data_IF_180787881454
#
_entry.id   IF_180787881454
#
_cell.length_a   1.000
_cell.length_b   1.000
_cell.length_c   1.000
_cell.angle_alpha   90.00
_cell.angle_beta   90.00
_cell.angle_gamma   90.00
#
_symmetry.space_group_name_H-M   'P 1'
#
loop_
_entity.id
_entity.type
_entity.pdbx_description
1 polymer ?
#
# COMPACT_ATOMS: atom_id res chain seq x y z
N UNK A 1 -4.16 -23.92 6.43
CA UNK A 1 -3.44 -24.26 7.93
C UNK A 1 -2.97 -23.25 8.38
N UNK A 2 -1.65 -22.42 7.51
CA UNK A 2 -1.28 -21.53 8.53
C UNK A 2 -1.98 -20.27 8.80
N UNK A 3 -2.73 -20.14 8.08
CA UNK A 3 -3.73 -19.10 8.57
C UNK A 3 -4.65 -19.34 10.09
N UNK A 4 -4.77 -20.37 10.11
CA UNK A 4 -5.38 -21.10 11.39
C UNK A 4 -4.90 -21.41 12.23
N UNK A 5 -3.55 -21.39 11.94
CA UNK A 5 -2.32 -21.46 13.56
C UNK A 5 -2.11 -20.06 14.00
N UNK A 6 -2.02 -19.17 13.29
CA UNK A 6 -1.22 -17.99 13.66
C UNK A 6 -2.65 -17.04 14.93
N UNK A 7 -2.30 -17.22 16.15
CA UNK A 7 -2.85 -16.07 17.12
C UNK A 7 -2.69 -14.87 16.27
N UNK A 8 -3.70 -14.40 15.35
CA UNK A 8 -3.80 -13.08 15.51
C UNK A 8 -3.81 -12.46 16.57
N UNK A 9 -5.11 -12.56 16.93
CA UNK A 9 -5.44 -11.36 18.16
C UNK A 9 -4.04 -11.06 19.48
N UNK A 10 -3.74 -12.59 20.00
CA UNK A 10 -2.45 -12.35 20.41
C UNK A 10 -1.09 -11.63 19.51
N UNK A 11 -1.20 -11.10 18.96
CA UNK A 11 0.13 -10.31 18.16
C UNK A 11 -0.72 -8.72 18.06
N UNK A 12 -2.05 -8.42 17.61
CA UNK A 12 -2.42 -7.21 18.24
C UNK A 12 -2.27 -6.66 19.37
N UNK A 13 -2.87 -7.68 20.44
CA UNK A 13 -2.98 -6.85 21.48
C UNK A 13 -1.73 -6.64 22.35
N UNK A 14 -0.56 -7.37 21.96
CA UNK A 14 0.60 -7.35 23.22
C UNK A 14 1.81 -6.47 21.77
N UNK A 15 1.38 -6.09 20.58
CA UNK A 15 2.71 -5.52 19.98
C UNK A 15 1.98 -4.43 18.72
N UNK A 16 0.46 -4.08 18.83
CA UNK A 16 0.65 -3.16 18.47
C UNK A 16 -0.65 -2.29 19.37
N UNK A 17 -0.05 -0.69 19.13
CA UNK A 17 -1.03 0.24 19.91
C UNK A 17 -2.33 -0.06 19.91
N UNK A 18 -3.51 0.89 21.34
CA UNK A 18 -4.55 1.26 21.03
C UNK A 18 -5.12 1.10 19.90
N UNK A 19 -6.27 0.85 19.70
CA UNK A 19 -7.05 1.40 18.45
C UNK A 19 -6.99 0.44 17.30
N UNK A 20 -5.88 -0.22 17.28
CA UNK A 20 -5.42 -1.31 16.05
C UNK A 20 -6.31 -2.47 16.07
N UNK A 21 -6.93 -3.18 15.09
CA UNK A 21 -7.98 -3.44 14.74
C UNK A 21 -7.83 -5.21 14.21
N UNK A 22 -7.89 -6.59 14.37
CA UNK A 22 -7.45 -7.55 14.28
C UNK A 22 -7.89 -7.77 12.68
N UNK A 23 -7.36 -7.88 11.81
CA UNK A 23 -7.82 -7.90 10.49
C UNK A 23 -8.67 -8.69 9.89
N UNK A 24 -10.34 -8.47 9.75
CA UNK A 24 -11.29 -9.26 8.99
C UNK A 24 -10.84 -9.44 7.39
N UNK A 25 -9.98 -8.82 6.48
CA UNK A 25 -9.96 -8.89 5.67
C UNK A 25 -8.51 -8.62 4.99
N UNK A 26 -8.45 -8.34 3.71
CA UNK A 26 -6.91 -7.24 3.35
C UNK A 26 -6.76 -6.43 3.81
N UNK A 27 -8.16 -5.61 3.03
CA UNK A 27 -8.40 -3.94 2.95
C UNK A 27 -9.40 -3.75 4.60
N UNK A 28 -8.75 -2.37 5.21
CA UNK A 28 -9.38 -2.12 5.97
C UNK A 28 -10.92 -1.90 5.53
N UNK A 29 -12.02 -1.96 7.02
CA UNK A 29 -13.34 -1.67 6.19
C UNK A 29 -13.79 -0.15 6.31
N UNK A 30 -12.71 1.00 6.69
CA UNK A 30 -13.02 2.16 6.61
C UNK A 30 -12.76 2.38 5.00
N UNK A 31 -12.63 1.74 4.21
CA UNK A 31 -12.60 1.83 3.19
C UNK A 31 -14.05 1.23 1.82
N UNK A 32 -14.80 2.17 1.33
CA UNK A 32 -15.84 1.78 0.95
C UNK A 32 -15.81 0.23 -0.17
N UNK A 33 -16.50 -0.82 -0.15
CA UNK A 33 -16.58 -2.41 -0.39
C UNK A 33 -15.18 -2.94 -0.36
N UNK A 34 -14.17 -2.28 0.64
CA UNK A 34 -13.13 -3.19 1.22
C UNK A 34 -13.28 -4.23 1.91
N UNK A 35 -14.38 -5.09 2.73
CA UNK A 35 -14.26 -5.76 3.64
C UNK A 35 -16.00 -6.54 2.92
N UNK A 36 -16.27 -6.61 2.09
CA UNK A 36 -17.40 -7.03 1.95
C UNK A 36 -17.06 -8.53 1.71
N UNK A 37 -18.02 -9.43 1.99
CA UNK A 37 -18.24 -11.07 2.22
C UNK A 37 -17.45 -11.34 3.36
N UNK A 38 -16.93 -12.39 3.71
CA UNK A 38 -17.25 -13.46 4.83
C UNK A 38 -15.77 -12.84 5.47
N UNK A 39 -15.42 -12.47 7.00
CA UNK A 39 -14.55 -12.44 7.62
C UNK A 39 -13.79 -13.97 7.93
N UNK A 40 -12.26 -13.50 7.93
CA UNK A 40 -11.12 -14.03 7.79
C UNK A 40 -10.87 -15.02 9.06
N UNK A 41 -10.29 -16.44 8.98
CA UNK A 41 -10.16 -17.30 9.34
C UNK A 41 -10.03 -17.21 11.35
N UNK A 42 -10.74 -17.36 12.18
CA UNK A 42 -10.16 -17.60 13.69
C UNK A 42 -9.30 -18.46 13.88
N UNK A 43 -8.20 -18.20 15.40
CA UNK A 43 -7.76 -19.07 15.00
C UNK A 43 -8.11 -20.68 16.04
N UNK A 44 -7.37 -21.32 15.16
CA UNK A 44 -7.65 -22.93 15.47
C UNK A 44 -6.25 -23.17 15.33
N UNK A 45 -5.55 -23.69 16.25
CA UNK A 45 -4.19 -24.50 16.20
C UNK A 45 -4.26 -26.31 15.87
N UNK A 46 -5.14 -26.40 16.57
CA UNK A 46 -6.01 -28.17 17.04
C UNK A 46 -6.12 -29.00 15.11
N UNK A 47 -6.98 -27.43 14.73
CA UNK A 47 -7.16 -28.08 13.34
C UNK A 47 -6.60 -27.17 12.26
N UNK A 48 -5.55 -26.27 12.51
CA UNK A 48 -4.37 -25.92 11.56
C UNK A 48 -3.20 -27.30 11.16
N UNK A 49 -3.14 -27.66 12.80
CA UNK A 49 -2.09 -28.98 12.30
C UNK A 49 -2.76 -30.18 11.88
N UNK A 50 -4.22 -30.35 11.98
CA UNK A 50 -4.86 -31.46 11.54
C UNK A 50 -4.77 -31.14 9.88
N UNK A 51 -4.90 -30.25 9.37
CA UNK A 51 -5.32 -29.96 8.28
C UNK A 51 -3.81 -29.89 7.44
N UNK A 52 -2.12 -29.35 8.66
CA UNK A 52 -1.32 -30.01 7.69
C UNK A 52 -0.84 -31.13 7.80
N UNK A 53 -1.17 -31.64 8.68
CA UNK A 53 -0.96 -33.41 8.35
C UNK A 53 -1.61 -34.13 7.66
N UNK A 54 -2.92 -33.32 7.20
CA UNK A 54 -3.26 -34.54 6.09
C UNK A 54 -2.83 -33.37 4.58
N UNK A 55 -2.10 -32.17 4.89
CA UNK A 55 -1.20 -31.89 3.85
C UNK A 55 0.44 -32.34 3.85
N UNK A 56 0.51 -33.59 4.38
CA UNK A 56 1.63 -34.15 4.32
C UNK A 56 2.95 -33.89 5.19
N UNK A 57 2.44 -32.65 5.86
CA UNK A 57 3.60 -31.77 6.70
C UNK A 57 3.21 -32.47 8.65
N UNK A 58 2.85 -33.09 8.86
CA UNK A 58 2.48 -33.86 10.21
C UNK A 58 3.34 -33.05 11.16
N UNK A 59 5.01 -33.37 11.06
CA UNK A 59 5.88 -32.56 12.26
C UNK A 59 6.33 -31.01 11.11
N UNK A 60 5.47 -30.62 10.56
CA UNK A 60 5.68 -29.27 10.18
C UNK A 60 6.68 -29.25 9.05
N UNK A 61 7.57 -28.35 8.73
CA UNK A 61 8.93 -28.08 7.67
C UNK A 61 9.78 -27.02 8.14
N UNK A 62 10.88 -26.34 7.30
CA UNK A 62 11.32 -25.20 7.62
C UNK A 62 11.65 -24.24 6.58
N UNK A 63 12.13 -23.21 6.98
CA UNK A 63 11.67 -22.25 6.31
C UNK A 63 12.09 -20.98 6.59
N UNK A 64 11.95 -19.64 5.91
CA UNK A 64 12.05 -18.46 6.83
C UNK A 64 11.26 -17.70 6.58
N UNK A 65 11.37 -16.34 7.34
CA UNK A 65 10.30 -15.12 7.85
C UNK A 65 11.56 -13.79 7.34
N UNK A 66 11.14 -13.63 6.27
CA UNK A 66 11.95 -11.96 5.91
C UNK A 66 11.03 -11.01 6.40
N UNK A 67 11.46 -9.85 6.61
CA UNK A 67 11.26 -8.94 6.98
C UNK A 67 12.47 -7.47 6.79
N UNK A 68 11.63 -6.08 6.69
CA UNK A 68 12.55 -5.25 7.02
C UNK A 68 12.48 -4.33 8.49
N UNK A 69 13.40 -4.12 9.45
CA UNK A 69 13.33 -3.94 10.79
C UNK A 69 13.11 -2.38 10.89
N UNK A 70 12.03 -1.48 10.15
CA UNK A 70 11.53 -0.16 9.67
C UNK A 70 10.13 -0.04 10.34
N UNK A 71 9.84 0.75 11.53
CA UNK A 71 8.59 1.00 12.09
C UNK A 71 7.31 1.26 10.81
N UNK A 72 6.28 0.86 10.62
CA UNK A 72 5.30 1.45 9.83
C UNK A 72 3.49 0.91 10.58
N UNK A 73 3.13 2.18 10.12
CA UNK A 73 1.97 1.72 10.69
C UNK A 73 0.43 0.28 11.40
N UNK A 74 1.12 -0.43 9.81
CA UNK A 74 0.73 -1.59 10.33
C UNK A 74 1.69 -2.89 10.61
N UNK A 75 2.83 -2.68 11.15
CA UNK A 75 3.55 -3.25 11.76
C UNK A 75 4.53 -2.61 12.50
N UNK A 76 4.49 -2.25 13.54
CA UNK A 76 4.75 -1.33 14.38
C UNK A 76 6.33 -1.67 15.27
N UNK A 77 6.70 -2.83 15.29
CA UNK A 77 7.56 -3.45 15.92
C UNK A 77 7.54 -5.02 15.35
N UNK A 78 8.41 -4.91 14.23
CA UNK A 78 9.07 -5.57 12.87
C UNK A 78 9.67 -6.94 13.36
N UNK A 79 10.85 -6.93 14.27
CA UNK A 79 11.66 -7.63 14.90
C UNK A 79 10.49 -8.98 15.89
N UNK A 80 10.24 -8.03 16.96
CA UNK A 80 9.53 -8.84 17.81
C UNK A 80 8.24 -9.33 17.12
N UNK A 81 7.52 -9.22 16.53
CA UNK A 81 6.82 -9.53 15.56
C UNK A 81 6.93 -10.45 14.85
N UNK A 82 7.82 -11.03 13.99
CA UNK A 82 8.70 -12.09 13.49
C UNK A 82 9.87 -12.95 14.27
N UNK A 83 9.88 -12.51 15.31
CA UNK A 83 9.92 -13.76 16.54
C UNK A 83 8.63 -14.55 17.38
N UNK A 84 7.77 -13.35 17.59
CA UNK A 84 6.36 -13.74 17.65
C UNK A 84 5.85 -14.82 16.57
N UNK A 85 6.03 -14.77 15.23
CA UNK A 85 5.54 -15.52 14.03
C UNK A 85 6.55 -16.68 14.39
N UNK A 86 7.21 -16.62 14.54
CA UNK A 86 8.08 -17.80 14.63
C UNK A 86 8.01 -19.06 15.94
N UNK A 87 8.01 -18.03 16.92
CA UNK A 87 7.67 -19.19 18.22
C UNK A 87 5.85 -19.59 17.67
N UNK A 88 5.04 -19.18 17.39
CA UNK A 88 3.36 -19.39 16.75
C UNK A 88 3.61 -20.21 15.88
N UNK A 89 4.49 -20.19 14.91
CA UNK A 89 5.19 -21.52 14.08
C UNK A 89 5.07 -22.67 14.43
N UNK A 90 6.20 -21.90 14.80
CA UNK A 90 7.07 -23.78 15.65
C UNK A 90 5.65 -24.42 16.73
N UNK A 91 5.25 -23.56 17.71
CA UNK A 91 4.46 -24.16 19.02
C UNK A 91 3.27 -24.99 18.42
N UNK A 92 2.70 -24.02 17.51
CA UNK A 92 1.04 -24.59 17.26
C UNK A 92 1.70 -25.39 15.77
N UNK A 93 2.53 -25.59 14.82
CA UNK A 93 2.58 -26.28 13.56
C UNK A 93 3.82 -26.72 13.58
N UNK A 94 4.53 -27.17 14.31
CA UNK A 94 5.84 -27.57 13.89
C UNK A 94 6.77 -27.07 13.04
N UNK A 95 6.33 -25.97 12.90
CA UNK A 95 6.97 -25.29 11.33
C UNK A 95 8.53 -24.61 12.08
N UNK A 96 9.39 -24.85 11.61
CA UNK A 96 10.98 -23.95 11.94
C UNK A 96 11.24 -23.48 11.14
N UNK A 97 10.85 -21.85 11.78
CA UNK A 97 11.26 -20.60 10.88
C UNK A 97 12.58 -19.94 10.99
N UNK A 98 13.26 -19.30 10.08
CA UNK A 98 14.59 -18.63 10.39
C UNK A 98 14.29 -17.31 10.04
N UNK A 99 14.33 -16.12 11.39
CA UNK A 99 13.98 -14.65 11.03
C UNK A 99 15.14 -13.72 10.53
N UNK A 100 14.65 -13.60 9.09
CA UNK A 100 15.78 -12.90 8.44
C UNK A 100 15.26 -11.22 8.37
N UNK A 101 15.84 -10.63 8.62
CA UNK A 101 16.47 -9.46 8.65
C UNK A 101 16.86 -8.58 7.38
N UNK A 102 16.34 -7.96 6.32
CA UNK A 102 16.93 -7.44 4.92
C UNK A 102 16.65 -6.31 5.23
N UNK A 103 17.41 -5.31 4.27
CA UNK A 103 17.76 -3.69 3.71
C UNK A 103 16.46 -3.06 3.61
N UNK A 104 15.85 -2.10 3.39
CA UNK A 104 14.67 -1.63 3.24
C UNK A 104 14.17 -1.76 1.71
N UNK A 105 15.01 -1.37 0.77
CA UNK A 105 14.82 -1.46 -0.49
C UNK A 105 15.24 -2.68 -1.28
N UNK A 106 16.27 -2.93 -0.70
CA UNK A 106 16.59 -5.14 -1.24
C UNK A 106 14.78 -5.79 -0.87
N UNK A 107 14.77 -5.50 0.39
CA UNK A 107 13.38 -5.86 0.66
C UNK A 107 11.81 -5.73 -0.02
N UNK A 108 11.71 -4.84 -0.35
CA UNK A 108 10.94 -4.19 -1.18
C UNK A 108 10.50 -4.97 -2.73
N UNK A 109 12.14 -4.75 -2.83
CA UNK A 109 12.07 -5.20 -4.75
C UNK A 109 12.51 -7.14 -4.68
N UNK A 110 12.63 -7.69 -3.90
CA UNK A 110 12.36 -9.23 -3.47
C UNK A 110 11.30 -9.85 -3.27
N UNK A 111 10.60 -8.84 -2.43
CA UNK A 111 8.85 -9.13 -2.16
C UNK A 111 7.94 -8.96 -3.67
N UNK A 112 8.19 -7.81 -4.09
CA UNK A 112 7.41 -7.27 -5.26
C UNK A 112 7.49 -8.35 -6.19
N UNK A 113 8.73 -8.49 -6.51
CA UNK A 113 8.71 -9.44 -7.59
C UNK A 113 8.79 -10.96 -6.83
N UNK A 114 8.39 -11.68 -5.71
CA UNK A 114 7.99 -13.07 -5.82
C UNK A 114 8.81 -13.75 -5.68
N UNK A 115 10.32 -13.31 -5.09
CA UNK A 115 11.92 -13.86 -5.50
C UNK A 115 12.23 -14.59 -3.75
N UNK A 116 11.39 -14.28 -2.75
CA UNK A 116 11.35 -14.68 -1.06
C UNK A 116 11.26 -15.79 -1.13
N UNK A 117 12.24 -16.88 -0.90
CA UNK A 117 11.56 -18.59 -0.55
C UNK A 117 11.32 -18.90 0.42
N UNK A 118 10.20 -18.02 1.54
CA UNK A 118 9.47 -18.33 2.94
C UNK A 118 8.53 -17.14 2.93
N UNK A 119 8.27 -17.56 4.01
CA UNK A 119 6.70 -16.17 4.48
C UNK A 119 8.14 -14.66 4.49
N UNK A 120 6.77 -13.53 4.36
CA UNK A 120 7.68 -12.24 4.39
C UNK A 120 6.35 -11.25 5.25
N UNK A 121 7.11 -10.57 6.00
CA UNK A 121 5.81 -9.37 6.97
C UNK A 121 5.66 -8.28 6.20
N UNK A 122 4.85 -7.83 5.23
CA UNK A 122 4.70 -6.65 4.64
C UNK A 122 3.00 -5.96 5.21
N UNK A 123 2.78 -4.98 4.58
CA UNK A 123 1.78 -4.72 4.83
C UNK A 123 1.80 -2.91 4.13
N UNK A 124 0.60 -2.64 4.03
CA UNK A 124 0.65 -1.11 2.74
C UNK A 124 -0.38 -0.16 3.58
N UNK A 125 0.16 0.52 3.34
CA UNK A 125 -0.56 2.34 4.25
C UNK A 125 -1.36 2.66 2.19
N UNK A 126 -2.34 2.81 2.74
CA UNK A 126 -3.37 3.64 1.92
C UNK A 126 -2.56 4.35 1.12
N UNK A 127 -2.57 4.87 -0.17
CA UNK A 127 -1.87 6.28 -1.03
C UNK A 127 -3.17 6.95 -1.30
N UNK A 128 -4.07 6.04 -1.84
CA UNK A 128 -5.10 6.79 -1.96
C UNK A 128 -6.56 5.81 -1.39
N UNK A 129 -7.84 6.75 -1.19
CA UNK A 129 -9.02 6.43 -0.31
C UNK A 129 -9.97 5.59 -0.66
N UNK A 130 -9.34 4.52 -1.80
CA UNK A 130 -10.06 3.59 -3.06
C UNK A 130 -9.27 2.13 -2.69
N UNK A 131 -10.34 0.84 -2.90
CA UNK A 131 -9.99 -0.64 -2.80
C UNK A 131 -9.23 -1.09 -3.68
N UNK A 132 -8.86 -0.54 -4.69
CA UNK A 132 -8.20 -0.69 -6.04
C UNK A 132 -6.45 -0.37 -5.25
N UNK A 133 -6.56 0.92 -4.30
CA UNK A 133 -5.14 1.03 -4.12
C UNK A 133 -4.52 -0.36 -3.25
N UNK A 134 -5.45 -1.40 -2.67
CA UNK A 134 -5.02 -2.39 -2.18
C UNK A 134 -5.00 -3.59 -2.99
N UNK A 135 -6.15 -3.67 -3.41
CA UNK A 135 -6.71 -4.96 -4.69
C UNK A 135 -6.06 -5.33 -5.42
N UNK A 136 -6.28 -4.54 -6.44
CA UNK A 136 -5.46 -4.46 -7.92
C UNK A 136 -3.97 -4.29 -7.87
N UNK A 137 -3.33 -3.89 -6.91
CA UNK A 137 -1.57 -3.47 -7.09
C UNK A 137 -1.17 -4.89 -6.70
N UNK A 138 -1.94 -5.61 -4.97
CA UNK A 138 -1.24 -6.51 -4.84
C UNK A 138 -1.85 -8.11 -5.64
N UNK A 139 -3.28 -8.12 -5.84
CA UNK A 139 -3.74 -9.15 -6.78
C UNK A 139 -3.80 -8.97 -7.96
N UNK A 140 -3.06 -8.19 -8.98
CA UNK A 140 -3.50 -7.98 -10.47
C UNK A 140 -2.83 -9.08 -11.02
N UNK A 141 -3.18 -9.22 -12.36
CA UNK A 141 -2.69 -10.22 -13.28
C UNK A 141 -1.40 -10.33 -13.28
N UNK A 142 -0.85 -8.80 -13.31
CA UNK A 142 0.76 -8.56 -13.50
C UNK A 142 1.57 -8.99 -12.21
N UNK A 143 0.73 -9.20 -11.11
CA UNK A 143 1.92 -8.65 -9.59
C UNK A 143 2.18 -10.15 -9.02
N UNK A 144 3.89 -10.58 -9.40
CA UNK A 144 4.27 -11.96 -9.14
C UNK A 144 4.48 -12.06 -7.24
N UNK A 145 4.03 -11.22 -6.69
CA UNK A 145 4.52 -11.04 -5.55
C UNK A 145 4.08 -12.32 -4.38
N UNK A 146 2.78 -12.77 -4.56
CA UNK A 146 2.15 -14.23 -4.24
C UNK A 146 2.23 -15.26 -4.70
N UNK A 147 2.99 -15.22 -5.75
CA UNK A 147 3.26 -16.47 -6.30
C UNK A 147 2.58 -16.49 -7.78
N UNK A 148 2.27 -17.33 -8.53
CA UNK A 148 1.25 -17.12 -9.80
C UNK A 148 -0.06 -16.54 -9.25
N UNK A 149 -0.41 -15.31 -10.27
CA UNK A 149 -1.32 -15.00 -10.09
C UNK A 149 -2.81 -15.62 -10.21
N UNK A 150 -3.96 -15.30 -9.55
CA UNK A 150 -5.08 -16.30 -9.02
C UNK A 150 -6.40 -15.33 -10.30
N UNK A 151 -6.96 -16.58 -11.24
CA UNK A 151 -7.81 -15.57 -11.92
C UNK A 151 -9.43 -15.36 -11.60
N UNK A 152 -8.98 -16.16 -10.05
CA UNK A 152 -10.64 -16.11 -9.47
C UNK A 152 -10.45 -14.63 -8.77
N UNK A 153 -9.40 -14.03 -8.52
CA UNK A 153 -9.38 -12.94 -7.83
C UNK A 153 -8.79 -11.80 -9.12
N UNK A 154 -8.15 -11.90 -9.93
CA UNK A 154 -7.94 -10.94 -10.22
C UNK A 154 -8.86 -10.45 -11.82
N UNK A 155 -9.56 -11.31 -12.27
CA UNK A 155 -10.51 -11.17 -13.48
C UNK A 155 -11.96 -10.28 -12.83
N UNK A 156 -12.12 -10.58 -11.41
CA UNK A 156 -13.21 -9.73 -10.88
C UNK A 156 -12.99 -8.53 -10.35
N UNK A 157 -11.39 -8.60 -10.03
CA UNK A 157 -11.00 -7.11 -10.07
C UNK A 157 -11.17 -5.85 -11.00
N UNK A 158 -10.32 -6.83 -12.14
CA UNK A 158 -10.50 -5.74 -13.45
C UNK A 158 -12.10 -5.20 -13.59
N UNK A 159 -13.25 -6.34 -13.34
CA UNK A 159 -13.78 -6.26 -14.52
C UNK A 159 -14.65 -4.89 -12.68
N UNK A 160 -14.32 -4.98 -11.86
CA UNK A 160 -14.87 -4.23 -10.85
C UNK A 160 -14.36 -2.84 -11.18
N UNK A 161 -13.05 -2.61 -11.61
CA UNK A 161 -12.40 -1.24 -11.44
C UNK A 161 -12.99 -0.60 -12.37
N UNK A 162 -13.52 -1.39 -13.56
CA UNK A 162 -14.23 -0.49 -15.04
C UNK A 162 -15.66 -0.06 -14.41
N UNK A 163 -16.16 0.11 -13.10
CA UNK A 163 -17.29 0.03 -12.28
C UNK A 163 -17.22 1.39 -11.68
N UNK A 164 -17.95 2.66 -12.68
CA UNK A 164 -18.10 3.98 -11.62
C UNK A 164 -18.48 4.11 -10.34
N UNK A 165 -19.81 3.28 -10.43
CA UNK A 165 -20.91 3.20 -8.91
C UNK A 165 -20.94 2.25 -8.16
N UNK A 166 -19.85 2.78 -6.83
CA UNK A 166 -19.20 1.63 -5.69
C UNK A 166 -20.33 0.46 -5.60
N UNK A 167 -21.75 0.81 -5.76
CA UNK A 167 -22.48 0.10 -5.56
C UNK A 167 -23.33 -1.51 -6.23
N UNK A 168 -22.87 -1.02 -7.40
CA UNK A 168 -22.86 -1.65 -9.12
C UNK A 168 -21.64 -2.65 -8.39
N UNK A 169 -20.60 -2.13 -8.23
CA UNK A 169 -18.86 -2.72 -8.01
C UNK A 169 -19.03 -3.73 -6.72
N UNK A 170 -19.68 -3.44 -5.98
CA UNK A 170 -19.85 -4.15 -4.70
C UNK A 170 -19.76 -5.61 -4.76
N UNK A 171 -20.76 -6.51 -5.47
CA UNK A 171 -20.68 -7.76 -5.01
C UNK A 171 -19.44 -8.40 -5.87
N UNK A 172 -18.75 -8.07 -6.49
CA UNK A 172 -17.84 -8.39 -7.38
C UNK A 172 -16.36 -8.24 -6.37
N UNK A 173 -16.80 -7.16 -5.27
CA UNK A 173 -15.34 -7.31 -4.44
C UNK A 173 -16.06 -7.85 -3.25
N UNK A 174 -17.12 -8.24 -3.65
CA UNK A 174 -17.33 -9.27 -2.09
C UNK A 174 -17.10 -11.06 -2.64
N UNK A 175 -16.83 -10.65 -3.88
CA UNK A 175 -16.66 -12.19 -4.72
C UNK A 175 -14.82 -12.48 -4.36
N UNK A 176 -14.68 -11.24 -4.68
CA UNK A 176 -12.66 -11.50 -4.80
C UNK A 176 -12.10 -11.43 -3.35
N UNK A 177 -12.74 -10.58 -2.34
CA UNK A 177 -12.60 -11.36 -0.94
C UNK A 177 -12.63 -12.28 -0.81
N UNK A 178 -13.69 -12.95 -1.19
CA UNK A 178 -14.01 -14.50 -0.53
C UNK A 178 -13.23 -15.64 -1.58
N UNK A 179 -13.29 -15.06 -2.51
CA UNK A 179 -11.49 -15.79 -3.30
C UNK A 179 -10.51 -15.59 -2.57
N UNK A 180 -9.98 -14.44 -1.85
CA UNK A 180 -8.71 -14.08 -1.14
C UNK A 180 -8.65 -14.96 -0.09
N UNK A 181 -9.40 -15.28 0.98
CA UNK A 181 -10.13 -15.91 1.75
C UNK A 181 -10.12 -17.17 1.08
N UNK A 182 -10.26 -17.83 0.49
CA UNK A 182 -10.18 -19.34 -0.03
C UNK A 182 -9.22 -19.87 -0.41
N UNK A 183 -8.21 -18.88 -1.24
CA UNK A 183 -6.78 -19.18 -1.54
C UNK A 183 -5.87 -18.87 -0.72
N UNK A 184 -5.92 -18.01 0.22
CA UNK A 184 -4.87 -17.62 1.11
C UNK A 184 -3.23 -17.56 0.65
N UNK A 185 -3.47 -16.18 0.05
CA UNK A 185 -2.37 -15.83 -1.19
C UNK A 185 -1.49 -15.31 0.22
N UNK A 186 -2.10 -14.41 0.91
CA UNK A 186 -1.47 -14.00 2.14
C UNK A 186 -2.04 -14.15 3.74
N UNK A 187 -1.83 -13.84 4.62
CA UNK A 187 -2.50 -13.87 6.03
C UNK A 187 -3.05 -12.27 6.45
N UNK A 188 -4.28 -11.91 6.46
CA UNK A 188 -4.39 -10.10 7.15
C UNK A 188 -4.12 -10.47 8.81
N UNK A 189 -3.28 -9.54 9.44
CA UNK A 189 -2.55 -9.66 10.48
C UNK A 189 -3.67 -8.74 11.41
N UNK A 190 -3.60 -7.27 10.84
CA UNK A 190 -3.73 -5.88 11.71
C UNK A 190 -4.25 -4.90 10.36
N UNK A 191 -5.03 -4.08 11.45
CA UNK A 191 -5.07 -2.76 10.66
C UNK A 191 -5.06 -2.12 12.16
N UNK A 192 -3.20 -1.50 11.57
CA UNK A 192 -2.89 -0.47 12.75
C UNK A 192 -2.88 0.76 12.77
N UNK A 193 -3.58 1.35 14.24
CA UNK A 193 -4.09 2.54 14.51
C UNK A 193 -2.29 3.27 14.02
N UNK A 194 -2.31 4.43 13.31
CA UNK A 194 -1.80 5.22 13.25
C UNK A 194 -1.49 6.68 14.01
N UNK A 195 -0.68 7.00 15.24
CA UNK A 195 -0.69 8.22 15.91
C UNK A 195 0.32 9.22 15.41
N UNK A 196 0.31 10.37 15.62
CA UNK A 196 1.15 11.44 15.18
C UNK A 196 1.52 12.43 16.87
N UNK A 197 2.97 12.56 16.74
CA UNK A 197 3.13 13.58 18.04
C UNK A 197 3.67 14.79 17.52
N UNK A 198 3.51 15.83 18.12
CA UNK A 198 4.27 17.11 17.56
C UNK A 198 4.21 17.54 19.01
N UNK A 199 5.33 18.75 18.62
CA UNK A 199 5.57 19.55 19.69
C UNK A 199 4.00 20.77 20.01
N UNK A 200 4.03 21.00 21.39
CA UNK A 200 2.58 21.54 21.96
C UNK A 200 2.83 22.63 20.99
N UNK A 201 3.53 23.93 20.55
CA UNK A 201 3.41 25.01 19.78
C UNK A 201 3.20 24.85 17.92
N UNK A 202 3.46 23.26 17.62
CA UNK A 202 2.79 23.13 16.13
C UNK A 202 1.27 23.15 15.94
N UNK A 203 1.18 24.25 15.64
CA UNK A 203 -0.38 24.13 14.99
C UNK A 203 -1.23 23.25 13.98
N UNK A 204 -2.17 22.49 13.84
CA UNK A 204 -2.76 21.98 12.94
C UNK A 204 -1.54 21.08 12.29
N UNK A 205 -0.86 20.60 13.51
CA UNK A 205 0.06 18.86 13.42
C UNK A 205 -0.36 18.08 12.87
N UNK A 206 -1.26 17.79 12.09
CA UNK A 206 -2.30 16.55 11.18
C UNK A 206 -1.98 15.61 10.09
N UNK A 207 -2.23 14.90 10.96
CA UNK A 207 -1.73 13.60 9.66
C UNK A 207 -3.05 12.80 9.25
N UNK A 208 -2.79 12.55 7.63
CA UNK A 208 -3.92 12.32 7.08
C UNK A 208 -3.97 10.84 7.66
N UNK A 209 -5.29 9.97 7.33
CA UNK A 209 -5.39 8.55 7.12
C UNK A 209 -4.65 7.70 6.02
N UNK A 210 -4.46 8.18 4.49
CA UNK A 210 -3.99 7.71 3.74
C UNK A 210 -3.19 9.07 2.87
N UNK A 211 -2.45 8.45 2.51
CA UNK A 211 -1.37 8.95 1.56
C UNK A 211 -0.05 10.22 2.18
N UNK A 212 0.69 10.46 1.60
CA UNK A 212 2.11 11.05 2.20
C UNK A 212 1.59 12.22 3.55
N UNK A 213 2.06 12.55 4.19
CA UNK A 213 1.37 13.84 5.26
C UNK A 213 1.93 15.13 4.48
N UNK A 214 1.09 15.93 4.74
CA UNK A 214 1.21 17.32 4.31
C UNK A 214 2.03 18.21 4.93
N UNK A 215 3.08 18.67 4.79
CA UNK A 215 3.86 19.57 5.69
C UNK A 215 3.06 21.04 5.60
N UNK A 216 3.02 21.59 4.56
CA UNK A 216 2.26 22.83 4.42
C UNK A 216 0.87 23.39 5.54
N UNK A 217 0.57 22.41 5.86
CA UNK A 217 -0.94 22.46 6.43
C UNK A 217 -0.75 22.65 8.18
N UNK A 218 0.97 22.09 8.60
CA UNK A 218 1.44 22.55 10.00
C UNK A 218 1.80 23.88 10.12
N UNK A 219 1.75 24.45 11.01
CA UNK A 219 2.52 25.59 11.40
C UNK A 219 3.76 25.59 12.85
N UNK A 220 4.61 25.49 12.17
CA UNK A 220 5.94 25.30 13.44
C UNK A 220 6.04 26.52 14.45
N UNK A 221 5.58 27.92 13.86
CA UNK A 221 5.27 28.80 14.47
C UNK A 221 6.88 30.11 13.98
N UNK A 222 7.75 29.16 13.36
CA UNK A 222 9.03 29.30 12.51
C UNK A 222 9.23 29.16 11.11
N UNK A 223 10.45 29.79 10.79
CA UNK A 223 10.52 29.60 9.03
C UNK A 223 10.61 28.03 8.95
N UNK A 224 11.10 26.99 9.72
CA UNK A 224 11.65 25.89 10.03
C UNK A 224 10.92 24.65 10.41
N UNK A 225 10.13 24.08 9.76
CA UNK A 225 9.73 22.58 10.21
C UNK A 225 10.70 21.26 10.43
N UNK A 226 9.97 21.00 11.60
CA UNK A 226 11.27 19.49 11.73
C UNK A 226 10.78 18.73 11.60
N UNK A 227 10.70 17.33 10.66
CA UNK A 227 9.79 16.48 10.55
C UNK A 227 10.63 15.41 11.02
N UNK A 228 10.63 14.33 11.66
CA UNK A 228 11.00 12.70 12.05
C UNK A 228 10.00 11.44 11.32
N UNK A 229 10.74 10.89 10.29
CA UNK A 229 10.20 9.90 10.14
C UNK A 229 11.10 8.56 10.38
N UNK A 230 10.86 7.31 9.55
CA UNK A 230 11.25 6.07 9.98
C UNK A 230 12.36 5.67 9.20
N UNK A 231 12.60 6.33 7.92
CA UNK A 231 13.99 5.63 7.32
C UNK A 231 14.41 7.28 6.29
N UNK A 232 15.38 7.35 6.01
CA UNK A 232 16.06 8.11 4.55
C UNK A 232 15.79 7.69 3.31
N UNK A 233 14.57 8.98 2.71
CA UNK A 233 14.34 8.98 1.67
C UNK A 233 14.78 7.95 0.50
N UNK A 234 14.84 6.90 -0.37
CA UNK A 234 15.38 6.27 -1.19
C UNK A 234 15.68 7.48 -2.33
N UNK A 235 15.13 8.14 -2.88
CA UNK A 235 14.65 8.99 -3.81
C UNK A 235 13.80 10.27 -3.94
N UNK A 236 14.19 11.51 -4.45
CA UNK A 236 13.59 12.37 -4.16
C UNK A 236 12.52 12.31 -5.39
N UNK A 237 12.66 11.85 -6.06
CA UNK A 237 11.92 11.60 -7.51
C UNK A 237 10.38 10.98 -7.92
N UNK A 238 9.49 11.09 -7.51
CA UNK A 238 8.31 10.53 -6.84
C UNK A 238 8.07 9.47 -7.80
N UNK A 239 8.25 9.91 -8.92
CA UNK A 239 7.47 8.94 -10.17
C UNK A 239 8.29 6.81 -9.92
N UNK A 240 9.33 7.19 -9.58
CA UNK A 240 10.07 6.13 -9.43
C UNK A 240 10.22 5.08 -8.14
N UNK A 241 9.29 5.83 -6.86
CA UNK A 241 9.16 5.28 -5.70
C UNK A 241 7.75 4.69 -5.13
N UNK A 242 8.08 3.43 -4.23
CA UNK A 242 6.79 2.91 -3.49
C UNK A 242 6.64 2.83 -2.36
N UNK A 243 7.62 3.48 -1.39
CA UNK A 243 8.18 3.52 -0.91
C UNK A 243 7.43 4.88 0.06
N UNK A 244 6.99 5.14 1.41
CA UNK A 244 6.13 6.21 2.04
C UNK A 244 7.50 7.58 2.56
N UNK A 245 8.85 6.59 2.76
CA UNK A 245 9.84 7.73 2.91
C UNK A 245 10.03 8.63 1.51
N UNK A 246 9.61 8.20 0.93
CA UNK A 246 10.07 8.91 -0.70
C UNK A 246 8.95 9.76 -0.98
N UNK A 247 7.96 9.41 -0.96
CA UNK A 247 6.98 10.20 -1.10
C UNK A 247 6.27 11.08 -0.12
N UNK A 248 6.82 10.91 1.06
CA UNK A 248 6.22 11.70 2.51
C UNK A 248 7.64 13.36 1.73
N UNK A 249 8.59 13.01 1.46
CA UNK A 249 9.68 14.30 1.14
C UNK A 249 8.91 14.95 -0.30
N UNK A 250 9.13 13.69 -1.25
CA UNK A 250 8.63 14.18 -2.49
C UNK A 250 7.22 15.30 -2.84
N UNK A 251 6.52 14.38 -1.87
CA UNK A 251 4.77 15.14 -2.62
C UNK A 251 5.26 16.81 -1.99
N UNK A 252 6.00 16.92 -1.21
CA UNK A 252 6.23 18.27 -0.22
C UNK A 252 6.80 19.25 -2.06
N UNK A 253 7.03 19.01 -2.88
CA UNK A 253 8.32 19.78 -3.72
C UNK A 253 6.83 19.57 -5.21
N UNK A 254 5.79 18.91 -4.86
CA UNK A 254 5.22 19.07 -6.46
C UNK A 254 3.61 18.85 -5.76
N UNK A 255 3.02 19.75 -7.27
CA UNK A 255 1.60 19.74 -6.79
C UNK A 255 0.79 18.82 -7.92
N UNK A 256 -0.35 18.12 -7.83
CA UNK A 256 -1.15 17.48 -8.58
C UNK A 256 -2.25 18.02 -8.88
N UNK A 257 -2.65 18.04 -10.56
CA UNK A 257 -4.26 18.19 -10.63
C UNK A 257 -5.07 18.58 -9.86
N UNK A 258 -5.45 17.02 -9.79
CA UNK A 258 -6.18 16.79 -8.59
C UNK A 258 -5.71 16.49 -6.90
N UNK A 259 -6.65 16.20 -5.81
CA UNK A 259 -6.15 15.86 -4.58
C UNK A 259 -7.31 15.37 -3.94
N UNK A 260 -6.95 15.17 -2.54
CA UNK A 260 -7.92 14.01 -2.30
C UNK A 260 -7.75 15.20 -0.77
N UNK A 261 -9.63 15.55 -0.30
CA UNK A 261 -9.81 16.20 1.16
C UNK A 261 -9.60 15.26 2.11
N UNK A 262 -9.10 16.16 3.55
CA UNK A 262 -7.66 15.26 4.50
C UNK A 262 -8.87 14.50 5.52
N UNK A 263 -10.18 14.74 5.81
CA UNK A 263 -11.36 14.40 6.15
C UNK A 263 -12.12 13.37 5.91
N UNK A 264 -12.03 13.40 4.46
CA UNK A 264 -13.13 12.88 3.80
C UNK A 264 -12.80 11.73 2.45
N UNK A 265 -11.27 11.79 2.28
CA UNK A 265 -11.19 10.97 1.27
C UNK A 265 -11.69 11.98 -0.20
N UNK A 266 -12.47 12.92 -0.58
CA UNK A 266 -13.08 13.41 -1.85
C UNK A 266 -12.14 13.83 -2.01
N UNK A 267 -12.76 14.01 -3.96
CA UNK A 267 -11.52 13.99 -5.00
C UNK A 267 -11.98 15.92 -4.83
N UNK A 268 -10.78 16.63 -4.78
CA UNK A 268 -10.54 18.17 -4.39
C UNK A 268 -10.25 18.84 -5.71
N UNK A 269 -10.03 19.69 -6.36
CA UNK A 269 -9.30 20.63 -7.22
C UNK A 269 -7.98 21.16 -6.44
N UNK A 270 -6.89 21.25 -7.62
CA UNK A 270 -5.48 21.58 -6.93
C UNK A 270 -5.13 22.35 -7.99
N UNK A 271 -4.35 21.88 -9.07
CA UNK A 271 -3.97 22.71 -10.05
C UNK A 271 -4.70 22.79 -11.18
N UNK A 272 -5.48 21.47 -11.06
CA UNK A 272 -7.05 21.69 -12.19
C UNK A 272 -7.81 22.03 -11.38
N UNK A 273 -8.77 23.08 -11.74
CA UNK A 273 -10.38 23.67 -11.38
C UNK A 273 -11.06 22.69 -10.98
N UNK A 274 -11.47 21.71 -12.57
CA UNK A 274 -12.45 20.65 -12.87
C UNK A 274 -11.78 20.01 -13.93
N UNK A 275 -12.06 18.54 -13.92
CA UNK A 275 -11.61 17.92 -14.71
C UNK A 275 -13.21 17.08 -15.28
N UNK A 276 -13.16 16.86 -16.35
CA UNK A 276 -14.13 15.47 -17.09
C UNK A 276 -13.97 14.67 -17.78
N UNK A 277 -14.81 13.74 -17.73
CA UNK A 277 -14.46 12.72 -18.83
C UNK A 277 -15.73 12.98 -20.18
N UNK A 278 -15.08 11.76 -21.42
CA UNK A 278 -15.70 11.64 -22.21
C UNK A 278 -16.55 10.76 -21.76
N UNK A 279 -17.62 10.35 -22.25
CA UNK A 279 -18.81 9.30 -22.73
C UNK A 279 -18.30 7.64 -22.01
N UNK A 280 -17.44 7.52 -22.20
CA UNK A 280 -16.43 6.11 -22.23
C UNK A 280 -14.75 6.17 -21.11
N UNK A 281 -14.83 7.22 -21.08
CA UNK A 281 -13.89 7.34 -20.01
C UNK A 281 -12.28 7.33 -20.82
N UNK A 282 -11.85 6.91 -21.95
CA UNK A 282 -10.83 7.01 -22.64
C UNK A 282 -10.59 8.66 -22.86
N UNK A 283 -11.31 9.84 -22.61
CA UNK A 283 -10.23 11.30 -22.65
C UNK A 283 -10.78 12.09 -21.92
N UNK A 284 -9.73 12.87 -20.49
CA UNK A 284 -10.48 13.55 -19.43
C UNK A 284 -9.34 14.95 -19.98
N UNK A 285 -10.52 15.74 -19.76
CA UNK A 285 -10.25 17.43 -20.01
C UNK A 285 -10.58 17.83 -18.84
N UNK A 286 -8.99 18.27 -18.37
CA UNK A 286 -9.04 19.56 -17.46
C UNK A 286 -8.60 21.07 -17.07
N UNK A 287 -9.22 21.55 -16.71
CA UNK A 287 -9.53 22.78 -16.63
C UNK A 287 -8.07 23.57 -15.57
N UNK A 288 -6.85 24.29 -16.49
CA UNK A 288 -5.94 24.97 -15.24
C UNK A 288 -6.61 25.86 -14.30
N UNK A 289 -5.84 25.92 -13.06
CA UNK A 289 -5.65 27.10 -12.59
C UNK A 289 -5.00 28.05 -12.76
N UNK A 290 -5.74 29.48 -12.95
CA UNK A 290 -5.03 30.66 -13.78
C UNK A 290 -3.95 31.56 -12.48
N UNK A 291 -2.70 31.78 -12.84
CA UNK A 291 -1.89 32.30 -12.30
C UNK A 291 -0.93 31.56 -11.31
N UNK A 292 -1.04 29.92 -11.29
CA UNK A 292 -0.26 29.54 -11.00
C UNK A 292 1.24 29.89 -11.52
N UNK A 293 2.38 29.64 -10.00
CA UNK A 293 3.67 30.21 -10.76
C UNK A 293 4.86 29.35 -10.11
N UNK A 294 5.81 28.77 -10.61
CA UNK A 294 6.77 27.92 -10.07
C UNK A 294 7.94 29.02 -9.18
N UNK A 295 8.71 28.38 -8.30
CA UNK A 295 9.79 28.82 -7.97
C UNK A 295 10.07 30.03 -8.13
N UNK A 296 10.69 29.64 -9.52
CA UNK A 296 11.54 30.52 -10.25
C UNK A 296 10.56 31.48 -11.22
N UNK A 297 9.73 32.14 -10.67
CA UNK A 297 8.42 32.74 -11.39
C UNK A 297 7.79 32.60 -12.52
N UNK A 298 7.89 31.46 -13.33
CA UNK A 298 7.66 30.80 -14.71
C UNK A 298 6.33 30.62 -14.09
N UNK A 299 5.13 30.75 -15.68
CA UNK A 299 3.81 30.45 -15.18
C UNK A 299 3.48 28.67 -15.54
N UNK A 300 2.66 28.62 -14.88
CA UNK A 300 2.45 26.75 -15.35
C UNK A 300 1.10 27.35 -16.42
N UNK A 301 1.11 26.05 -17.48
CA UNK A 301 0.37 26.15 -18.58
C UNK A 301 0.45 24.53 -18.58
N UNK A 302 -0.53 24.41 -20.20
CA UNK A 302 -0.65 22.82 -19.81
C UNK A 302 0.72 22.23 -20.52
N UNK A 303 1.15 22.82 -21.19
CA UNK A 303 2.56 21.99 -21.46
C UNK A 303 3.60 21.52 -20.50
N UNK A 304 3.73 21.75 -19.69
CA UNK A 304 4.11 21.98 -18.02
C UNK A 304 3.44 20.69 -17.41
N UNK A 305 2.64 20.56 -17.44
CA UNK A 305 1.81 19.42 -17.16
C UNK A 305 1.83 18.24 -18.07
N UNK A 306 1.44 18.49 -19.32
CA UNK A 306 1.95 17.10 -20.38
C UNK A 306 3.76 17.10 -20.34
N UNK A 307 4.29 17.67 -19.86
CA UNK A 307 5.92 17.57 -19.69
C UNK A 307 5.90 16.65 -18.57
N UNK A 308 5.85 16.93 -17.17
CA UNK A 308 5.82 16.44 -15.84
C UNK A 308 5.19 14.81 -16.37
N UNK A 309 3.42 14.58 -17.35
CA UNK A 309 3.67 13.40 -17.19
C UNK A 309 4.25 12.74 -18.16
N UNK A 310 4.91 13.47 -19.16
CA UNK A 310 5.51 12.66 -20.19
C UNK A 310 6.78 11.90 -19.14
N UNK A 311 7.45 12.58 -18.33
CA UNK A 311 8.43 12.22 -17.44
C UNK A 311 8.34 11.23 -16.39
N UNK A 312 6.83 11.00 -16.41
CA UNK A 312 6.61 9.45 -15.82
C UNK A 312 5.91 8.65 -16.43
N UNK A 313 5.76 8.60 -17.60
CA UNK A 313 4.79 7.67 -18.50
C UNK A 313 5.83 7.08 -19.56
N UNK A 314 6.79 8.01 -19.96
CA UNK A 314 7.85 7.63 -20.88
C UNK A 314 9.05 7.03 -20.52
N UNK A 315 9.67 6.08 -20.38
CA UNK A 315 11.15 5.28 -19.99
C UNK A 315 12.11 6.21 -20.46
N UNK A 316 11.73 6.58 -21.91
CA UNK A 316 13.10 7.13 -22.63
C UNK A 316 12.93 8.89 -22.49
N UNK A 317 12.31 9.37 -21.70
CA UNK A 317 12.52 10.75 -21.25
C UNK A 317 13.45 11.34 -20.63
N UNK A 318 14.09 11.98 -21.64
CA UNK A 318 15.41 12.85 -20.61
C UNK A 318 15.36 13.81 -19.45
N UNK A 319 14.19 14.06 -19.15
CA UNK A 319 13.55 14.33 -18.03
C UNK A 319 13.47 13.66 -16.68
N UNK A 320 13.47 11.97 -16.94
CA UNK A 320 13.19 10.91 -16.66
C UNK A 320 14.81 11.12 -15.52
N UNK A 321 14.93 11.47 -14.40
CA UNK A 321 16.45 11.51 -14.12
C UNK A 321 15.81 10.64 -12.56
N UNK A 322 14.99 9.66 -12.12
CA UNK A 322 15.03 9.39 -11.39
C UNK A 322 16.12 7.98 -11.12
N UNK A 323 16.05 6.87 -9.60
CA UNK A 323 17.39 6.15 -9.13
C UNK A 323 17.03 4.73 -9.97
N UNK A 324 16.35 4.13 -10.16
CA UNK A 324 15.98 2.75 -10.13
C UNK A 324 15.16 3.02 -11.87
N UNK A 325 14.67 3.93 -12.03
CA UNK A 325 13.85 3.49 -13.40
C UNK A 325 12.88 1.89 -13.51
N UNK A 326 12.22 2.02 -12.32
CA UNK A 326 11.78 0.87 -12.16
C UNK A 326 10.42 1.08 -12.52
N UNK A 327 9.73 2.37 -12.62
CA UNK A 327 7.87 3.27 -12.70
C UNK A 327 6.96 2.11 -12.21
N UNK A 328 7.29 1.22 -11.00
CA UNK A 328 6.36 0.46 -10.72
C UNK A 328 5.30 0.85 -10.34
N UNK A 329 4.12 2.18 -10.17
CA UNK A 329 3.14 2.56 -9.90
C UNK A 329 2.37 2.90 -10.98
N UNK A 330 3.65 3.91 -12.02
CA UNK A 330 3.29 4.33 -13.26
C UNK A 330 2.67 3.36 -14.41
N UNK A 331 3.43 2.31 -14.39
CA UNK A 331 3.30 1.09 -15.07
C UNK A 331 2.02 0.18 -15.01
N UNK A 332 1.83 0.29 -13.11
CA UNK A 332 0.79 -0.37 -12.78
C UNK A 332 -0.49 0.47 -12.85
N UNK A 333 -0.41 1.74 -12.49
CA UNK A 333 -1.61 2.82 -12.85
C UNK A 333 -2.51 2.95 -14.34
N UNK A 334 -1.55 2.50 -15.52
CA UNK A 334 -1.45 2.97 -16.48
C UNK A 334 -1.18 2.60 -17.81
N UNK A 335 -1.01 0.50 -17.49
CA UNK A 335 -1.30 -0.36 -17.90
C UNK A 335 -0.27 -0.60 -18.66
N UNK A 336 1.04 0.38 -18.13
CA UNK A 336 2.39 0.13 -18.82
C UNK A 336 3.12 1.43 -18.60
N UNK A 337 4.31 1.31 -19.65
CA UNK A 337 5.45 2.37 -19.82
C UNK A 337 5.17 2.84 -21.40
N UNK A 338 4.99 3.84 -22.21
CA UNK A 338 5.76 4.15 -23.32
C UNK A 338 7.22 3.96 -23.40
N UNK A 339 7.74 2.86 -23.97
CA UNK A 339 8.80 2.93 -24.53
C UNK A 339 9.79 1.89 -23.36
N UNK A 340 9.07 1.17 -22.36
CA UNK A 340 9.75 0.50 -21.90
C UNK A 340 9.95 -0.79 -22.53
N UNK A 341 11.29 -1.53 -22.41
CA UNK A 341 11.77 -2.31 -23.09
C UNK A 341 10.94 -4.01 -22.70
#
# INVERSE_FOLDING_TARGET
AIAMGIDRARIVDNFFPGGSEVASHFTPCSITNACEGESWYEFDAGKAKAMLAEAGYPDGFKTKIFFRDVFRGYLPEPSIVAVEFQTQLRDNLGIDAEVVVMESGEFIDESTNGRLDGFYLLGWGADYPHVTNFLDFHFSSKNPQYGTPHPEIYKLLEEASSIGDAAVARPLYEDANNAIKAIVPMVPIAHGASASAALAGVKNAHFRPFGAPLFHRADPGKDTFVFMQNAEPISLYCTDETDGESLAACQQVVEPLLGYAIDSGAIEARLATDCSANADSTVWTCELRKGVKFHDGSSLDANDVVASWAAGIDAANPNHKGNTGAFEYYSYLWDGLMNAQ
#
